data_IF_000132678345
#
_entry.id   IF_000132678345
#
_cell.length_a   1.000
_cell.length_b   1.000
_cell.length_c   1.000
_cell.angle_alpha   90.00
_cell.angle_beta   90.00
_cell.angle_gamma   90.00
#
_symmetry.space_group_name_H-M   'P 1'
#
loop_
_entity.id
_entity.type
_entity.pdbx_description
1 polymer ?
#
# COMPACT_ATOMS: atom_id res chain seq x y z
N UNK A 1 -13.51 11.68 4.69
CA UNK A 1 -13.47 10.60 4.08
C UNK A 1 -12.71 9.08 5.02
N UNK A 2 -13.68 8.10 4.77
CA UNK A 2 -13.21 6.67 5.32
C UNK A 2 -12.23 5.47 4.76
N UNK A 3 -11.31 5.32 5.13
CA UNK A 3 -10.21 4.45 4.99
C UNK A 3 -10.40 3.30 5.51
N UNK A 4 -10.01 2.12 5.05
CA UNK A 4 -10.22 0.98 5.73
C UNK A 4 -8.82 -0.02 4.83
N UNK A 5 -8.08 -0.29 6.30
CA UNK A 5 -6.78 -1.14 5.94
C UNK A 5 -6.82 -2.19 5.57
N UNK A 6 -7.01 -3.38 4.67
CA UNK A 6 -7.22 -4.30 4.13
C UNK A 6 -6.21 -5.32 4.71
N UNK A 7 -5.34 -4.77 4.45
CA UNK A 7 -3.94 -5.37 5.04
C UNK A 7 -3.02 -4.60 5.17
N UNK A 8 -2.07 -5.38 5.65
CA UNK A 8 -1.22 -4.26 6.72
C UNK A 8 0.35 -4.54 6.75
N UNK A 9 0.76 -6.01 5.82
CA UNK A 9 2.28 -6.56 6.01
C UNK A 9 2.66 -6.07 4.46
N UNK A 10 3.95 -6.44 4.18
CA UNK A 10 4.44 -6.19 3.28
C UNK A 10 4.72 -7.46 2.24
N UNK A 11 5.06 -7.23 0.96
CA UNK A 11 5.17 -8.41 0.12
C UNK A 11 5.52 -10.52 1.58
N UNK A 12 4.77 -11.27 1.16
CA UNK A 12 4.83 -12.12 1.67
C UNK A 12 3.87 -12.46 3.12
N UNK A 13 3.41 -10.97 3.56
CA UNK A 13 2.41 -11.12 4.83
C UNK A 13 3.57 -11.23 6.21
N UNK A 14 2.62 -11.39 7.06
CA UNK A 14 2.89 -11.88 8.34
C UNK A 14 1.90 -12.83 9.38
N UNK A 15 2.49 -14.13 9.79
CA UNK A 15 3.84 -14.58 9.42
C UNK A 15 3.90 -15.06 7.88
N UNK A 16 5.34 -14.90 7.36
CA UNK A 16 5.40 -15.31 5.78
C UNK A 16 5.35 -16.51 5.86
N UNK A 17 4.93 -17.35 5.23
CA UNK A 17 4.38 -19.01 4.85
C UNK A 17 5.96 -19.62 5.17
N UNK A 18 7.20 -19.35 4.24
CA UNK A 18 8.52 -19.65 4.71
C UNK A 18 9.80 -19.52 5.51
N UNK A 19 8.82 -18.20 6.66
CA UNK A 19 10.05 -17.40 7.35
C UNK A 19 9.76 -17.92 8.71
N UNK A 20 10.88 -18.21 9.24
CA UNK A 20 11.11 -18.55 10.80
C UNK A 20 11.91 -17.40 11.46
N UNK A 21 12.18 -16.28 11.23
CA UNK A 21 12.28 -15.12 12.10
C UNK A 21 11.87 -14.70 12.96
N UNK A 22 12.72 -14.66 14.48
CA UNK A 22 12.11 -14.71 15.37
C UNK A 22 10.06 -13.76 15.85
N UNK A 23 10.05 -12.82 14.99
CA UNK A 23 8.35 -12.76 14.86
C UNK A 23 7.88 -13.97 14.36
N UNK A 24 8.12 -14.33 13.35
CA UNK A 24 7.31 -14.77 12.51
C UNK A 24 7.02 -16.72 13.17
N UNK A 25 8.22 -17.04 14.01
CA UNK A 25 8.14 -18.07 14.52
C UNK A 25 7.15 -17.68 16.08
N UNK A 26 7.69 -16.66 16.53
CA UNK A 26 6.83 -15.83 18.04
C UNK A 26 5.46 -15.96 17.25
N UNK A 27 5.27 -15.43 16.69
CA UNK A 27 3.30 -15.52 16.17
C UNK A 27 2.76 -16.68 16.32
N UNK A 28 3.54 -17.66 15.44
CA UNK A 28 3.16 -19.23 15.23
C UNK A 28 3.42 -19.50 16.93
N UNK A 29 3.96 -19.99 17.60
CA UNK A 29 4.30 -20.35 19.27
C UNK A 29 3.69 -19.87 20.15
N UNK A 30 3.21 -18.52 19.56
CA UNK A 30 2.10 -17.31 21.34
C UNK A 30 3.54 -16.96 21.94
N UNK A 31 5.10 -16.55 21.50
CA UNK A 31 5.83 -16.16 22.35
C UNK A 31 6.11 -14.99 21.92
N UNK A 32 5.37 -14.12 21.00
CA UNK A 32 5.64 -12.90 21.25
C UNK A 32 3.90 -12.20 21.30
N UNK A 33 3.93 -11.02 21.38
CA UNK A 33 2.47 -10.08 21.22
C UNK A 33 2.69 -9.94 20.06
N UNK A 34 1.81 -10.16 19.03
CA UNK A 34 1.45 -9.73 17.55
C UNK A 34 0.44 -10.47 16.95
N UNK A 35 0.30 -9.73 15.95
CA UNK A 35 -1.46 -10.21 15.21
C UNK A 35 -1.18 -10.20 14.00
N UNK A 36 -1.50 -11.45 13.26
CA UNK A 36 -1.66 -11.54 11.73
C UNK A 36 -1.46 -10.64 10.66
N UNK A 37 -0.85 -10.25 9.95
CA UNK A 37 -1.55 -9.24 8.71
C UNK A 37 -1.10 -9.72 7.22
N UNK A 38 -2.24 -9.45 6.39
CA UNK A 38 -1.91 -9.92 5.06
C UNK A 38 -1.52 -8.94 4.53
N UNK A 39 -1.16 -9.08 3.45
CA UNK A 39 -0.28 -8.14 2.44
C UNK A 39 -1.09 -7.18 1.95
N UNK A 40 -0.21 -5.53 1.82
CA UNK A 40 -0.64 -4.34 1.72
C UNK A 40 -1.78 -4.21 0.98
N UNK A 41 -2.90 -3.74 1.31
CA UNK A 41 -4.08 -2.75 0.24
C UNK A 41 -4.85 -1.84 1.10
N UNK A 42 -5.62 -1.38 0.98
CA UNK A 42 -6.43 -0.51 1.29
C UNK A 42 -7.62 0.18 0.68
N UNK A 43 -8.63 0.57 1.21
CA UNK A 43 -10.15 0.68 0.68
C UNK A 43 -10.29 2.10 0.75
N UNK A 44 -10.76 2.92 0.38
CA UNK A 44 -11.87 4.20 0.58
C UNK A 44 -12.63 4.47 0.01
N UNK A 45 -13.71 5.36 0.74
CA UNK A 45 -15.19 6.00 -0.26
C UNK A 45 -15.52 6.98 0.89
N UNK A 46 -16.01 8.01 0.24
CA UNK A 46 -16.82 9.14 0.74
C UNK A 46 -18.51 8.88 0.94
N UNK A 47 -18.48 7.75 0.44
CA UNK A 47 -20.07 7.62 0.93
C UNK A 47 -20.73 6.28 1.75
N UNK A 48 -19.36 5.66 2.06
CA UNK A 48 -19.59 4.21 2.76
C UNK A 48 -20.24 3.22 2.04
N UNK A 49 -20.51 3.51 0.64
CA UNK A 49 -21.39 2.41 -0.87
C UNK A 49 -20.30 2.09 -1.87
N UNK A 50 -19.83 3.56 -2.21
CA UNK A 50 -18.61 2.80 -3.63
C UNK A 50 -17.25 2.78 -2.95
N UNK A 51 -16.53 1.95 -2.94
CA UNK A 51 -15.11 2.00 -2.52
C UNK A 51 -14.18 2.22 -3.88
N UNK A 52 -13.26 2.63 -3.44
CA UNK A 52 -12.05 2.36 -4.47
C UNK A 52 -11.11 1.38 -3.82
N UNK A 53 -10.50 0.40 -4.29
CA UNK A 53 -9.49 -0.19 -3.81
C UNK A 53 -7.76 -0.09 -4.25
N UNK A 54 -7.00 0.17 -3.84
CA UNK A 54 -5.53 0.59 -3.22
C UNK A 54 -4.79 -1.10 -3.42
N UNK A 55 -4.14 -1.21 -4.56
CA UNK A 55 -3.28 -2.70 -4.96
C UNK A 55 -4.42 -3.82 -4.14
N UNK A 56 -4.19 -4.39 -5.30
CA UNK A 56 -4.81 -5.70 -5.28
C UNK A 56 -3.83 -7.02 -4.93
N UNK A 57 -3.92 -6.97 -3.75
CA UNK A 57 -2.82 -8.09 -3.01
C UNK A 57 -3.28 -9.44 -3.54
N UNK A 58 -2.55 -10.20 -3.47
CA UNK A 58 -2.74 -11.75 -3.35
C UNK A 58 -3.69 -12.51 -2.42
N UNK A 59 -3.94 -12.02 -1.24
CA UNK A 59 -5.06 -11.87 -0.15
C UNK A 59 -5.85 -11.06 -0.48
N UNK A 60 -6.56 -11.05 -1.92
CA UNK A 60 -8.10 -9.86 -1.72
C UNK A 60 -8.69 -10.65 -1.50
N UNK A 61 -9.22 -12.10 -1.71
CA UNK A 61 -10.25 -12.50 -1.00
C UNK A 61 -10.38 -12.67 -0.20
N UNK A 62 -9.09 -12.96 1.12
CA UNK A 62 -9.42 -13.13 2.39
C UNK A 62 -9.89 -11.50 2.60
N UNK A 63 -9.36 -10.45 2.53
CA UNK A 63 -9.40 -8.98 2.61
C UNK A 63 -11.19 -8.77 2.29
N UNK A 64 -11.67 -9.24 1.56
CA UNK A 64 -12.76 -8.50 0.65
C UNK A 64 -13.55 -9.56 1.55
N UNK A 65 -13.39 -10.84 2.15
CA UNK A 65 -14.50 -11.46 3.11
C UNK A 65 -14.44 -10.92 4.77
N UNK A 66 -13.10 -10.07 5.16
CA UNK A 66 -12.87 -9.67 6.47
C UNK A 66 -13.62 -7.97 6.36
N UNK A 67 -14.04 -7.42 5.62
CA UNK A 67 -14.54 -6.20 4.96
C UNK A 67 -15.95 -6.25 4.63
N UNK A 68 -17.19 -6.38 5.19
CA UNK A 68 -18.27 -7.21 4.47
C UNK A 68 -19.08 -6.15 3.67
N UNK A 69 -18.67 -4.32 3.95
CA UNK A 69 -18.84 -3.52 2.77
C UNK A 69 -18.40 -3.46 1.46
N UNK A 70 -17.62 -4.49 1.20
CA UNK A 70 -16.92 -4.87 -0.24
C UNK A 70 -18.18 -5.67 -0.75
N UNK A 71 -18.56 -6.28 0.05
CA UNK A 71 -20.23 -7.22 -0.66
C UNK A 71 -21.23 -6.98 0.27
N UNK A 72 -22.44 -5.92 -0.79
CA UNK A 72 -23.65 -5.12 -0.05
C UNK A 72 -24.51 -6.10 -0.19
N UNK A 73 -24.50 -6.86 -1.64
CA UNK A 73 -25.80 -8.34 -1.36
C UNK A 73 -26.49 -7.19 -2.34
N UNK A 74 -26.50 -6.60 -3.05
CA UNK A 74 -27.67 -6.01 -3.39
C UNK A 74 -28.01 -7.10 -4.99
N UNK A 75 -27.39 -7.87 -5.42
CA UNK A 75 -27.92 -8.08 -6.52
C UNK A 75 -27.01 -9.77 -6.48
N UNK A 76 -27.76 -11.11 -7.48
CA UNK A 76 -27.24 -12.12 -7.63
C UNK A 76 -25.29 -12.00 -7.53
N UNK A 77 -24.68 -11.06 -8.30
CA UNK A 77 -23.15 -10.87 -8.38
C UNK A 77 -23.37 -9.21 -7.70
N UNK A 78 -22.51 -8.97 -6.89
CA UNK A 78 -22.90 -7.82 -6.74
C UNK A 78 -21.18 -7.53 -6.08
N UNK A 79 -20.66 -6.40 -6.05
CA UNK A 79 -19.17 -5.80 -5.39
C UNK A 79 -19.42 -4.10 -5.12
N UNK A 80 -18.82 -3.93 -3.98
CA UNK A 80 -18.90 -2.50 -3.97
C UNK A 80 -17.32 -1.75 -4.54
N UNK A 81 -16.36 -2.37 -5.08
CA UNK A 81 -15.37 -1.97 -5.62
C UNK A 81 -15.97 -1.01 -6.84
N UNK A 82 -15.45 -0.10 -7.22
CA UNK A 82 -16.05 0.40 -8.24
C UNK A 82 -14.86 0.73 -8.87
N UNK A 83 -13.70 1.01 -8.55
CA UNK A 83 -12.22 1.32 -9.25
C UNK A 83 -11.62 0.63 -8.45
N UNK A 84 -10.05 0.00 -9.06
CA UNK A 84 -9.02 -0.49 -8.51
C UNK A 84 -7.72 1.10 -9.18
N UNK A 85 -6.98 1.24 -8.19
CA UNK A 85 -5.65 1.51 -8.59
C UNK A 85 -4.16 1.25 -8.35
N UNK A 86 -3.32 1.18 -9.28
CA UNK A 86 -2.18 0.18 -9.04
C UNK A 86 -0.91 1.33 -8.48
N UNK A 87 -0.17 1.17 -7.04
CA UNK A 87 0.59 2.33 -7.34
C UNK A 87 1.71 1.61 -8.00
N UNK A 88 2.26 0.77 -8.40
CA UNK A 88 3.72 -0.03 -8.98
C UNK A 88 2.77 -1.30 -9.45
N UNK A 89 3.40 -1.94 -10.22
CA UNK A 89 3.46 -3.19 -11.16
C UNK A 89 4.01 -4.38 -9.79
N UNK A 90 4.24 -4.59 -8.50
CA UNK A 90 4.70 -5.72 -7.72
C UNK A 90 3.78 -6.53 -7.23
N UNK A 91 3.94 -7.96 -7.58
CA UNK A 91 3.41 -9.20 -7.77
C UNK A 91 2.67 -9.13 -6.25
N UNK A 92 3.07 -8.55 -5.25
CA UNK A 92 1.95 -8.15 -4.02
C UNK A 92 1.15 -7.34 -4.05
N UNK A 93 0.99 -6.13 -4.94
CA UNK A 93 0.15 -5.47 -5.30
C UNK A 93 -0.90 -5.53 -6.22
N UNK A 94 -0.48 -6.58 -7.49
CA UNK A 94 -1.15 -7.14 -8.83
C UNK A 94 -1.78 -8.45 -8.63
N UNK A 95 -1.44 -9.23 -8.31
CA UNK A 95 -1.67 -11.06 -8.31
C UNK A 95 -3.18 -10.75 -7.90
N UNK A 96 -4.01 -10.08 -6.93
CA UNK A 96 -5.29 -10.47 -6.52
C UNK A 96 -6.11 -10.07 -7.92
N UNK A 97 -5.76 -9.50 -8.65
CA UNK A 97 -6.71 -8.75 -9.79
C UNK A 97 -6.67 -10.18 -10.49
N UNK A 98 -5.72 -11.23 -10.49
CA UNK A 98 -6.83 -12.31 -11.15
C UNK A 98 -7.69 -13.24 -10.32
N UNK A 99 -8.04 -13.14 -8.81
CA UNK A 99 -8.97 -13.45 -8.06
C UNK A 99 -10.07 -12.79 -8.04
N UNK A 100 -10.02 -11.67 -9.21
CA UNK A 100 -11.33 -10.95 -8.94
C UNK A 100 -11.74 -10.99 -10.62
N UNK A 101 -11.25 -12.03 -11.17
CA UNK A 101 -11.92 -12.18 -13.15
C UNK A 101 -13.24 -12.40 -12.91
N UNK A 102 -13.99 -13.00 -12.33
CA UNK A 102 -15.39 -13.58 -12.63
C UNK A 102 -16.38 -12.02 -12.45
N UNK A 103 -15.92 -11.06 -12.22
CA UNK A 103 -17.15 -9.92 -12.38
C UNK A 103 -17.61 -9.92 -13.94
N UNK A 104 -18.77 -9.47 -13.69
CA UNK A 104 -19.67 -9.39 -14.87
C UNK A 104 -19.78 -8.14 -15.82
N UNK A 105 -18.43 -7.55 -15.64
CA UNK A 105 -18.30 -6.26 -16.24
C UNK A 105 -16.33 -6.28 -15.92
N UNK A 106 -15.93 -5.61 -17.33
CA UNK A 106 -14.76 -4.76 -17.01
C UNK A 106 -14.24 -4.19 -15.50
N UNK A 107 -13.68 -4.48 -14.97
CA UNK A 107 -12.82 -3.71 -13.88
C UNK A 107 -12.02 -2.33 -14.23
N UNK A 108 -12.80 -1.13 -13.56
CA UNK A 108 -11.89 0.08 -13.88
C UNK A 108 -10.70 -0.20 -13.28
N UNK A 109 -9.48 -0.27 -13.98
CA UNK A 109 -8.25 -0.05 -13.27
C UNK A 109 -7.44 0.86 -13.83
N UNK A 110 -7.12 1.66 -12.55
CA UNK A 110 -6.27 2.86 -12.91
C UNK A 110 -4.58 2.58 -12.83
N UNK A 111 -3.75 3.15 -13.50
CA UNK A 111 -2.47 2.77 -13.56
C UNK A 111 -2.04 3.66 -14.84
N UNK A 112 -0.79 4.13 -14.13
CA UNK A 112 0.43 4.32 -14.82
C UNK A 112 1.29 4.03 -16.52
N UNK A 113 1.51 4.56 -17.07
CA UNK A 113 2.06 3.85 -18.27
C UNK A 113 2.96 2.65 -18.12
N UNK A 114 4.16 2.85 -17.61
CA UNK A 114 5.05 1.80 -16.86
C UNK A 114 4.49 0.76 -16.33
N UNK A 115 3.70 0.82 -15.48
CA UNK A 115 2.65 -0.26 -14.95
C UNK A 115 2.34 -0.99 -15.77
N UNK A 116 1.53 -0.10 -16.85
CA UNK A 116 0.57 -1.41 -17.88
C UNK A 116 2.05 -1.91 -19.07
N UNK A 117 2.88 -1.37 -18.73
CA UNK A 117 3.81 -2.08 -19.73
C UNK A 117 3.93 -3.53 -19.50
N UNK A 118 4.44 -2.83 -17.98
CA UNK A 118 5.44 -4.14 -17.24
C UNK A 118 3.82 -5.02 -17.10
N UNK A 119 2.90 -4.80 -16.80
CA UNK A 119 1.90 -6.18 -16.60
C UNK A 119 1.17 -6.29 -17.92
N UNK A 120 2.02 -5.72 -19.16
CA UNK A 120 1.37 -6.15 -20.67
C UNK A 120 2.35 -7.01 -21.05
N UNK A 121 3.78 -6.93 -20.68
CA UNK A 121 5.12 -7.66 -20.81
C UNK A 121 6.07 -8.38 -20.03
N UNK A 122 6.62 -8.06 -18.91
CA UNK A 122 7.35 -8.73 -18.02
C UNK A 122 6.65 -9.88 -16.94
N UNK A 123 5.10 -9.01 -16.53
CA UNK A 123 4.13 -10.29 -16.21
C UNK A 123 3.05 -9.66 -17.35
N UNK A 124 2.51 -10.94 -18.12
CA UNK A 124 1.28 -10.41 -18.91
C UNK A 124 -0.16 -10.55 -18.11
N UNK A 125 -0.38 -10.30 -17.02
CA UNK A 125 -1.91 -10.19 -16.38
C UNK A 125 -2.88 -9.66 -17.31
N UNK A 126 -2.28 -8.37 -17.66
CA UNK A 126 -3.87 -7.77 -18.71
C UNK A 126 -3.84 -8.95 -20.00
N UNK A 127 -2.88 -9.67 -20.02
CA UNK A 127 -3.22 -10.46 -21.47
C UNK A 127 -4.08 -11.63 -21.06
N UNK A 128 -3.79 -12.17 -19.73
CA UNK A 128 -4.59 -13.12 -19.23
C UNK A 128 -6.05 -12.81 -19.09
N UNK A 129 -6.03 -11.57 -18.06
CA UNK A 129 -7.70 -11.24 -17.94
C UNK A 129 -8.22 -10.86 -18.99
N UNK A 130 -7.84 -10.58 -20.19
CA UNK A 130 -8.18 -10.12 -21.49
C UNK A 130 -9.30 -11.71 -22.43
N UNK A 131 -9.22 -12.48 -21.43
CA UNK A 131 -9.79 -13.75 -21.78
C UNK A 131 -11.17 -13.94 -21.14
N UNK A 132 -11.26 -13.07 -19.60
CA UNK A 132 -12.64 -13.13 -19.05
C UNK A 132 -13.27 -11.69 -19.34
N UNK A 133 -14.01 -10.80 -18.30
CA UNK A 133 -14.27 -9.75 -18.74
C UNK A 133 -14.02 -8.91 -19.24
N UNK A 134 -12.30 -8.77 -18.91
CA UNK A 134 -11.98 -7.49 -19.70
C UNK A 134 -11.15 -6.36 -18.02
N UNK A 135 -10.30 -5.62 -18.51
CA UNK A 135 -10.05 -4.75 -17.73
C UNK A 135 -10.52 -3.69 -18.49
N UNK A 136 -11.12 -2.08 -17.78
CA UNK A 136 -11.16 -0.81 -18.46
C UNK A 136 -10.14 -0.19 -17.60
N UNK A 137 -9.15 0.29 -18.86
CA UNK A 137 -7.84 0.71 -18.34
C UNK A 137 -7.74 2.01 -18.79
N UNK A 138 -7.14 3.14 -16.95
CA UNK A 138 -7.34 4.04 -17.33
C UNK A 138 -5.72 5.40 -16.92
N UNK A 139 -5.61 6.15 -17.72
CA UNK A 139 -3.70 6.28 -17.20
C UNK A 139 -4.31 7.45 -16.35
N UNK A 140 -3.08 7.19 -15.06
CA UNK A 140 -2.61 7.90 -13.66
C UNK A 140 -1.79 9.02 -14.03
N UNK A 141 -2.37 10.49 -14.67
CA UNK A 141 -1.47 11.47 -14.72
C UNK A 141 -0.66 11.71 -14.11
N UNK A 142 0.50 12.31 -13.90
CA UNK A 142 2.10 12.60 -13.16
C UNK A 142 2.39 13.84 -13.35
N UNK A 143 1.52 14.65 -13.85
CA UNK A 143 2.11 16.44 -14.95
C UNK A 143 1.52 17.17 -13.42
N UNK A 144 1.19 16.44 -12.47
CA UNK A 144 0.82 17.48 -11.29
C UNK A 144 -0.73 17.63 -11.50
N UNK A 145 -1.77 17.20 -13.02
CA UNK A 145 -3.29 16.64 -12.51
C UNK A 145 -3.68 16.37 -12.09
N UNK A 146 -4.36 16.45 -11.11
CA UNK A 146 -5.47 15.71 -10.20
C UNK A 146 -6.33 14.88 -11.07
N UNK A 147 -6.92 13.80 -10.61
CA UNK A 147 -8.11 13.06 -11.78
C UNK A 147 -9.48 12.73 -10.10
N UNK A 148 -10.17 12.35 -10.64
CA UNK A 148 -11.69 11.59 -10.27
C UNK A 148 -11.64 10.43 -10.83
N UNK A 149 -12.54 9.25 -10.69
CA UNK A 149 -12.94 7.83 -10.74
C UNK A 149 -14.32 8.07 -10.64
N UNK A 150 -15.00 7.36 -12.28
CA UNK A 150 -16.60 6.90 -12.14
C UNK A 150 -17.06 6.64 -11.22
N UNK A 151 -18.04 6.50 -10.87
CA UNK A 151 -18.51 5.07 -9.36
C UNK A 151 -17.87 5.85 -8.36
N UNK A 152 -16.62 6.87 -8.07
CA UNK A 152 -16.29 7.14 -6.37
C UNK A 152 -16.11 8.30 -6.44
N UNK A 153 -17.77 8.79 -6.09
CA UNK A 153 -18.05 10.17 -5.53
C UNK A 153 -17.47 10.96 -4.69
N UNK A 154 -17.22 12.40 -4.45
CA UNK A 154 -16.64 12.61 -3.34
C UNK A 154 -15.19 13.02 -3.24
N UNK A 155 -14.13 12.21 -3.92
CA UNK A 155 -12.95 11.87 -3.58
C UNK A 155 -11.86 12.72 -5.01
N UNK A 156 -10.92 13.39 -4.86
CA UNK A 156 -10.21 13.65 -5.74
C UNK A 156 -8.66 13.06 -5.28
N UNK A 157 -8.18 12.62 -6.40
CA UNK A 157 -7.07 12.21 -6.23
C UNK A 157 -5.63 13.04 -7.00
N UNK A 158 -4.53 12.71 -6.80
CA UNK A 158 -3.11 13.46 -7.02
C UNK A 158 -2.23 12.16 -7.53
N UNK A 159 -1.39 11.83 -8.31
CA UNK A 159 -0.77 11.06 -8.19
C UNK A 159 0.78 11.53 -8.25
N UNK A 160 1.59 11.63 -7.65
CA UNK A 160 3.19 11.91 -7.19
C UNK A 160 3.89 10.71 -7.83
N UNK A 161 4.99 10.70 -8.72
CA UNK A 161 6.15 10.17 -8.66
C UNK A 161 7.02 9.93 -7.75
N UNK A 162 7.33 8.84 -7.78
CA UNK A 162 8.10 7.86 -6.68
C UNK A 162 9.39 7.36 -6.92
N UNK A 163 10.29 7.97 -6.64
CA UNK A 163 11.86 6.92 -7.24
C UNK A 163 11.78 5.57 -6.41
N UNK A 164 11.94 4.71 -6.75
CA UNK A 164 11.43 3.63 -6.48
C UNK A 164 11.62 1.89 -7.39
N UNK A 165 12.71 1.32 -7.11
CA UNK A 165 12.74 0.32 -7.99
C UNK A 165 11.83 -0.69 -8.32
N UNK A 166 11.72 -0.84 -9.76
CA UNK A 166 10.19 -1.54 -10.52
C UNK A 166 11.11 -3.11 -9.80
N UNK A 167 9.56 -4.33 -9.92
CA UNK A 167 9.75 -5.50 -9.80
C UNK A 167 10.65 -6.03 -10.62
N UNK A 168 11.19 -6.95 -9.56
CA UNK A 168 12.18 -8.15 -10.49
C UNK A 168 11.69 -8.54 -11.87
N UNK A 169 11.13 -8.92 -12.24
CA UNK A 169 10.68 -9.10 -13.56
C UNK A 169 10.29 -7.85 -14.89
N UNK A 170 10.26 -7.11 -14.75
CA UNK A 170 10.42 -5.32 -15.17
C UNK A 170 11.41 -5.51 -16.24
N UNK A 171 11.01 -5.17 -17.21
CA UNK A 171 12.39 -4.89 -18.24
C UNK A 171 13.35 -3.85 -17.68
N UNK A 172 12.71 -3.09 -17.20
CA UNK A 172 13.08 -1.63 -16.67
C UNK A 172 13.58 -2.11 -15.10
N UNK A 173 14.12 -3.26 -14.57
CA UNK A 173 14.22 -3.44 -13.44
C UNK A 173 16.04 -2.95 -13.25
N UNK A 174 16.07 -2.16 -12.17
CA UNK A 174 17.22 -1.46 -11.41
C UNK A 174 17.76 -0.10 -12.38
N UNK A 175 16.33 0.36 -12.90
CA UNK A 175 16.64 1.80 -13.55
C UNK A 175 15.47 2.24 -13.57
N UNK A 176 15.18 2.90 -12.35
CA UNK A 176 13.54 3.28 -12.25
C UNK A 176 14.01 4.82 -12.94
N UNK A 177 12.14 4.91 -13.43
CA UNK A 177 11.64 6.10 -14.02
C UNK A 177 10.06 6.58 -13.15
N UNK A 178 10.06 7.78 -13.97
CA UNK A 178 9.02 8.66 -12.58
C UNK A 178 7.94 7.73 -13.32
N UNK A 179 6.93 7.01 -12.47
CA UNK A 179 5.70 6.17 -12.83
C UNK A 179 6.20 4.74 -12.32
N UNK A 180 7.12 4.14 -12.20
CA UNK A 180 7.40 2.91 -11.38
C UNK A 180 6.47 2.69 -10.36
N UNK A 181 6.79 3.69 -9.74
CA UNK A 181 6.04 4.01 -8.24
C UNK A 181 5.41 5.53 -8.38
N UNK A 182 4.11 5.28 -7.41
CA UNK A 182 3.49 7.05 -7.36
C UNK A 182 3.03 6.81 -5.47
N UNK A 183 3.45 7.84 -5.05
CA UNK A 183 2.58 8.10 -3.94
C UNK A 183 1.01 8.93 -4.51
N UNK A 184 -0.05 9.00 -3.65
CA UNK A 184 -1.00 9.63 -4.01
C UNK A 184 -1.79 10.14 -2.55
N UNK A 185 -2.15 11.54 -2.93
CA UNK A 185 -2.88 12.49 -1.86
C UNK A 185 -4.51 11.87 -2.29
N UNK A 186 -5.34 11.85 -1.50
CA UNK A 186 -6.44 11.97 -1.89
C UNK A 186 -7.05 12.46 -0.89
N UNK A 187 -7.93 13.83 -2.03
CA UNK A 187 -8.86 14.51 -0.93
C UNK A 187 -10.77 14.38 -0.83
N UNK A 188 -11.23 14.44 0.20
CA UNK A 188 -12.30 14.60 -0.02
C UNK A 188 -12.45 15.68 -0.04
N UNK A 189 -13.57 15.63 -0.82
CA UNK A 189 -14.22 17.43 -1.33
C UNK A 189 -15.05 18.14 -0.83
N UNK A 190 -15.64 17.48 0.14
CA UNK A 190 -16.78 17.82 0.78
C UNK A 190 -15.79 18.41 2.50
N UNK A 191 -14.93 17.80 2.57
CA UNK A 191 -13.89 18.61 3.81
C UNK A 191 -13.14 19.07 3.81
N UNK A 192 -12.32 18.98 2.38
CA UNK A 192 -11.08 18.93 2.48
C UNK A 192 -10.27 18.56 2.87
N UNK A 193 -10.40 17.50 3.44
CA UNK A 193 -9.38 16.47 4.50
C UNK A 193 -8.71 15.98 3.66
N UNK A 194 -7.11 15.52 3.77
CA UNK A 194 -6.07 14.87 3.18
C UNK A 194 -5.42 13.28 3.69
N UNK A 195 -5.57 12.35 3.08
CA UNK A 195 -4.71 11.71 2.83
C UNK A 195 -3.94 11.75 2.16
N UNK A 196 -2.25 11.41 2.49
CA UNK A 196 -0.92 10.81 1.39
C UNK A 196 -0.74 9.42 1.93
N UNK A 197 -0.94 9.07 1.03
CA UNK A 197 -0.50 7.24 0.75
C UNK A 197 0.63 7.06 0.29
N UNK A 198 1.90 6.10 0.64
CA UNK A 198 2.97 6.05 -0.13
C UNK A 198 3.42 4.66 0.48
N UNK A 199 2.94 3.73 0.24
CA UNK A 199 3.17 2.14 1.29
C UNK A 199 4.72 2.08 0.79
N UNK A 200 5.12 2.13 -0.48
CA UNK A 200 6.63 1.91 -0.64
C UNK A 200 7.38 3.30 -0.94
N UNK A 201 8.15 3.53 -0.06
CA UNK A 201 8.80 5.04 -0.36
C UNK A 201 10.57 4.84 -0.02
N UNK A 202 11.20 5.22 -0.82
CA UNK A 202 12.68 4.79 -0.84
C UNK A 202 13.57 5.98 -0.20
N UNK A 203 13.02 6.68 -0.94
CA UNK A 203 13.36 8.32 -0.70
C UNK A 203 12.67 9.49 -0.66
N UNK A 204 12.64 10.18 0.32
CA UNK A 204 12.23 11.78 0.71
C UNK A 204 12.64 12.75 -0.41
N UNK A 205 11.81 13.15 -1.18
CA UNK A 205 11.48 13.92 -2.22
C UNK A 205 10.95 15.43 -2.09
N UNK A 206 11.57 16.66 -2.51
CA UNK A 206 11.06 17.56 -2.37
C UNK A 206 8.95 18.35 -2.54
N UNK A 207 8.74 17.19 -3.51
CA UNK A 207 7.42 16.87 -3.49
C UNK A 207 6.50 16.16 -2.99
N UNK A 208 7.20 15.00 -2.75
CA UNK A 208 6.93 13.89 -1.40
C UNK A 208 6.38 14.66 -0.18
N UNK A 209 7.40 15.18 0.48
CA UNK A 209 7.62 16.14 1.61
C UNK A 209 6.23 16.95 1.60
N UNK A 210 6.44 18.07 0.73
CA UNK A 210 5.39 19.29 0.64
C UNK A 210 4.25 18.40 0.73
N UNK A 211 3.94 17.46 0.30
CA UNK A 211 2.54 16.97 -0.23
C UNK A 211 2.18 16.33 1.75
N UNK A 212 3.21 15.22 1.48
CA UNK A 212 3.20 15.06 3.66
C UNK A 212 2.99 16.69 4.49
N UNK A 213 3.72 16.78 4.15
CA UNK A 213 3.11 18.39 5.23
C UNK A 213 1.82 18.90 4.88
N UNK A 214 0.98 18.64 3.82
CA UNK A 214 -0.53 19.80 3.40
C UNK A 214 -1.57 18.45 3.69
N UNK A 215 -1.20 17.31 4.24
CA UNK A 215 -1.55 16.27 4.91
C UNK A 215 -2.17 16.36 5.92
N UNK A 216 -3.58 15.62 6.42
CA UNK A 216 -3.99 15.62 7.34
C UNK A 216 -3.28 14.37 8.01
N UNK A 217 -3.57 13.28 7.49
CA UNK A 217 -3.14 12.39 7.87
C UNK A 217 -2.39 11.61 6.54
N UNK A 218 -0.65 10.91 6.81
CA UNK A 218 -0.18 10.05 6.12
C UNK A 218 -0.10 9.24 6.32
N UNK A 219 -0.17 7.85 5.33
CA UNK A 219 -0.36 6.72 5.63
C UNK A 219 1.23 5.65 4.87
N UNK A 220 2.03 5.76 5.46
CA UNK A 220 3.74 5.31 4.38
C UNK A 220 4.47 4.63 5.02
N UNK A 221 5.13 3.74 4.34
CA UNK A 221 6.18 2.96 4.35
C UNK A 221 6.90 3.02 6.11
N UNK A 222 6.46 1.57 6.09
CA UNK A 222 6.95 1.05 7.60
C UNK A 222 7.40 -0.54 7.12
N UNK A 223 8.30 -0.81 6.14
CA UNK A 223 8.86 -1.66 5.38
C UNK A 223 10.05 -2.68 7.03
N UNK A 224 10.49 -1.86 7.15
CA UNK A 224 11.99 -2.24 7.42
C UNK A 224 12.61 -1.08 8.37
N UNK A 225 13.19 -1.55 10.18
CA UNK A 225 13.34 -1.08 11.26
C UNK A 225 14.78 0.03 10.54
N UNK A 226 15.55 -0.88 10.61
CA UNK A 226 17.20 -0.58 10.01
C UNK A 226 17.32 -1.19 8.67
N UNK A 227 18.21 -0.08 7.97
CA UNK A 227 18.94 -0.29 6.46
C UNK A 227 19.12 -1.90 6.32
N UNK A 228 19.52 -2.45 7.52
CA UNK A 228 20.28 -3.77 7.15
C UNK A 228 20.15 -5.01 7.71
N UNK A 229 18.56 -4.41 7.77
CA UNK A 229 17.69 -5.54 8.64
C UNK A 229 17.86 -6.83 8.31
N UNK A 230 17.30 -7.01 6.94
CA UNK A 230 17.59 -8.49 6.04
C UNK A 230 19.01 -9.11 6.23
N UNK A 231 19.59 -8.09 6.01
CA UNK A 231 21.15 -8.49 5.70
C UNK A 231 21.50 -9.14 7.08
N UNK A 232 21.44 -8.73 8.84
CA UNK A 232 21.76 -9.12 9.72
C UNK A 232 21.18 -10.66 10.28
N UNK A 233 19.83 -10.89 9.45
CA UNK A 233 18.82 -12.15 9.45
C UNK A 233 19.31 -13.29 8.61
N UNK A 234 20.17 -12.62 7.41
CA UNK A 234 20.81 -13.76 6.64
C UNK A 234 19.45 -13.64 5.35
N UNK A 235 18.88 -13.00 5.51
CA UNK A 235 17.50 -13.26 4.54
C UNK A 235 17.53 -12.92 2.80
N UNK A 236 18.54 -11.33 2.84
CA UNK A 236 18.93 -10.67 1.53
C UNK A 236 20.35 -10.13 1.31
N UNK A 237 21.00 -9.89 0.38
CA UNK A 237 22.07 -9.56 0.66
C UNK A 237 21.96 -7.78 0.21
N UNK A 238 20.89 -7.45 0.13
CA UNK A 238 20.87 -5.75 0.12
C UNK A 238 20.16 -5.09 1.35
N UNK A 239 20.52 -3.78 1.31
CA UNK A 239 20.12 -3.00 2.46
C UNK A 239 18.60 -2.37 1.92
N UNK A 240 17.66 -1.85 2.90
CA UNK A 240 16.30 -1.45 2.94
C UNK A 240 16.49 -0.22 1.46
N UNK A 241 17.25 0.47 1.26
CA UNK A 241 17.57 1.17 0.41
C UNK A 241 17.38 0.92 -0.72
N UNK A 242 18.64 0.01 -1.18
CA UNK A 242 18.61 -0.58 -2.54
C UNK A 242 16.92 -1.57 -2.79
N UNK A 243 16.46 -1.90 -1.64
CA UNK A 243 15.28 -2.67 -1.75
C UNK A 243 13.72 -1.40 -1.94
N UNK A 244 14.34 -0.28 -2.38
CA UNK A 244 13.72 0.89 -2.13
C UNK A 244 12.36 1.27 -1.69
N UNK A 245 13.15 1.09 -0.08
CA UNK A 245 12.14 1.22 1.36
C UNK A 245 13.02 2.29 2.03
N UNK A 246 12.63 3.04 2.79
CA UNK A 246 13.26 4.14 3.72
C UNK A 246 13.27 3.86 5.05
N UNK A 247 14.29 3.17 5.88
CA UNK A 247 14.51 2.19 6.87
C UNK A 247 13.60 3.75 8.26
N UNK A 248 13.23 2.93 9.03
CA UNK A 248 12.17 3.50 9.82
C UNK A 248 13.45 4.39 10.69
N UNK A 249 14.44 3.73 11.23
CA UNK A 249 15.12 4.41 12.55
C UNK A 249 16.54 4.55 11.38
N UNK A 250 17.59 5.92 12.40
CA UNK A 250 19.10 5.97 11.84
C UNK A 250 18.40 7.72 11.25
N UNK A 251 20.42 7.71 10.63
CA UNK A 251 20.03 8.97 9.99
C UNK A 251 19.33 8.95 8.68
N UNK A 252 18.48 9.96 8.20
CA UNK A 252 17.92 10.09 7.39
C UNK A 252 16.36 9.20 7.36
N UNK A 253 16.20 8.29 8.40
CA UNK A 253 15.45 7.42 8.35
C UNK A 253 13.96 8.09 8.73
N UNK A 254 12.59 7.60 8.65
CA UNK A 254 11.52 7.76 8.69
C UNK A 254 10.93 8.63 9.39
N UNK A 255 11.36 7.78 10.63
CA UNK A 255 11.18 8.36 11.85
C UNK A 255 11.91 10.39 12.25
N UNK A 256 12.82 10.57 11.62
CA UNK A 256 13.32 11.75 11.55
C UNK A 256 11.81 12.85 10.69
N UNK A 257 11.59 12.39 9.51
CA UNK A 257 10.78 12.88 8.39
C UNK A 257 9.39 13.67 9.56
N UNK A 258 8.67 12.16 10.44
CA UNK A 258 7.62 11.83 10.71
C UNK A 258 7.70 13.18 11.87
N UNK A 259 8.48 13.35 12.45
CA UNK A 259 8.78 14.22 13.45
C UNK A 259 8.86 15.97 12.92
N UNK A 260 9.44 15.78 11.78
CA UNK A 260 8.75 17.33 11.51
C UNK A 260 7.68 17.74 10.74
N UNK A 261 6.91 17.16 10.72
CA UNK A 261 5.55 16.96 10.37
C UNK A 261 4.77 17.80 11.35
N UNK A 262 3.69 18.71 10.44
CA UNK A 262 2.68 19.24 11.92
C UNK A 262 2.16 18.49 12.74
N UNK A 263 1.99 18.98 14.20
CA UNK A 263 1.66 18.09 14.72
C UNK A 263 0.06 17.92 15.04
N UNK A 264 -0.55 18.26 13.83
CA UNK A 264 -1.73 18.28 13.95
C UNK A 264 -2.19 16.59 12.91
N UNK A 265 -1.18 16.38 11.95
CA UNK A 265 -0.88 15.21 11.26
C UNK A 265 -1.15 13.73 11.67
N UNK A 266 -2.14 13.28 11.50
CA UNK A 266 -1.95 11.95 11.91
C UNK A 266 -0.90 11.28 11.26
N UNK A 267 0.27 9.97 11.82
CA UNK A 267 1.04 9.31 11.45
C UNK A 267 0.98 7.80 11.40
N UNK A 268 0.59 7.40 10.38
CA UNK A 268 0.06 5.63 10.75
C UNK A 268 1.29 4.72 9.54
N UNK A 269 2.09 4.09 10.23
CA UNK A 269 3.17 2.99 9.45
C UNK A 269 2.37 1.73 8.38
N UNK A 270 2.28 1.65 7.34
CA UNK A 270 1.87 1.11 6.80
C UNK A 270 2.93 -0.08 6.07
N UNK A 271 2.73 -1.34 5.01
CA UNK A 271 3.07 -1.88 4.52
C UNK A 271 4.85 -2.95 5.25
N UNK A 272 3.96 -3.45 6.16
CA UNK A 272 5.54 -3.84 7.19
C UNK A 272 5.85 -5.22 7.11
N UNK A 273 6.92 -5.37 6.98
CA UNK A 273 7.60 -6.62 6.61
C UNK A 273 8.11 -7.28 7.90
N UNK A 274 7.53 -8.81 7.67
CA UNK A 274 7.79 -9.73 8.61
C UNK A 274 8.16 -9.65 9.53
N UNK A 275 10.03 -9.17 9.03
CA UNK A 275 10.92 -9.03 10.23
C UNK A 275 10.96 -7.66 11.45
N UNK A 276 10.32 -6.92 11.23
CA UNK A 276 9.81 -5.61 11.66
C UNK A 276 9.90 -5.86 13.10
N UNK A 277 10.44 -5.33 14.23
CA UNK A 277 10.38 -5.41 15.80
C UNK A 277 9.13 -4.57 15.73
N UNK A 278 8.93 -3.75 14.94
CA UNK A 278 7.35 -2.88 15.50
C UNK A 278 6.39 -3.60 15.37
N UNK A 279 6.19 -5.05 15.18
CA UNK A 279 5.06 -6.42 14.99
C UNK A 279 5.05 -6.42 16.74
N UNK A 280 6.31 -6.82 17.11
CA UNK A 280 5.80 -7.19 18.32
C UNK A 280 5.29 -5.95 18.86
N UNK A 281 4.36 -6.42 19.71
CA UNK A 281 4.10 -4.88 20.50
C UNK A 281 4.52 -4.52 21.74
N UNK A 282 5.17 -5.43 22.43
CA UNK A 282 6.20 -5.67 23.69
C UNK A 282 7.34 -4.81 23.53
N UNK A 283 7.82 -4.64 22.02
CA UNK A 283 9.39 -4.01 21.84
C UNK A 283 9.89 -2.90 21.75
N UNK A 284 10.65 -2.75 21.87
CA UNK A 284 11.57 -1.41 22.68
C UNK A 284 11.19 -0.65 21.32
N UNK A 285 11.15 -0.69 20.01
CA UNK A 285 10.75 0.14 18.89
C UNK A 285 9.37 0.54 18.68
N UNK A 286 8.59 -0.37 18.98
CA UNK A 286 7.09 0.26 19.11
C UNK A 286 6.56 0.55 20.24
N UNK A 287 7.30 0.86 21.80
CA UNK A 287 6.88 1.55 22.57
C UNK A 287 7.87 2.96 21.80
N UNK A 288 9.04 3.00 21.23
CA UNK A 288 9.55 4.61 20.31
C UNK A 288 8.43 5.10 19.79
N UNK A 289 7.70 4.33 18.46
CA UNK A 289 6.65 5.16 17.46
C UNK A 289 5.60 5.39 18.52
N UNK A 290 4.91 4.99 19.94
CA UNK A 290 4.15 5.02 20.78
C UNK A 290 4.08 6.27 21.24
N UNK A 291 5.86 6.75 21.91
CA UNK A 291 6.35 7.63 22.38
C UNK A 291 6.14 8.98 21.02
N UNK A 292 6.52 8.79 19.98
CA UNK A 292 6.79 9.60 18.63
C UNK A 292 4.92 9.88 17.97
N UNK A 293 4.20 9.31 18.91
CA UNK A 293 2.30 9.65 18.20
C UNK A 293 2.68 8.81 16.86
N UNK A 294 2.81 8.00 16.43
CA UNK A 294 3.36 7.04 15.37
C UNK A 294 1.94 5.63 15.39
N UNK A 295 1.45 5.42 14.40
CA UNK A 295 0.81 4.45 14.38
C UNK A 295 1.49 3.77 13.58
N UNK A 296 1.11 2.12 13.88
CA UNK A 296 1.61 1.04 13.09
C UNK A 296 0.02 0.59 12.37
N UNK A 297 -0.15 0.33 11.47
CA UNK A 297 -1.31 0.01 10.73
C UNK A 297 -1.58 -1.66 11.08
N UNK A 298 -2.58 -2.10 10.95
CA UNK A 298 -3.16 -3.42 11.39
C UNK A 298 -4.31 -3.91 10.18
N UNK A 299 -4.23 -4.93 10.08
CA UNK A 299 -5.77 -5.09 8.89
C UNK A 299 -7.03 -4.98 10.30
N UNK A 300 -7.79 -4.48 9.20
CA UNK A 300 -9.20 -4.36 9.87
C UNK A 300 -9.21 -2.56 10.57
N UNK A 301 -7.83 -1.72 10.29
CA UNK A 301 -7.95 -0.74 11.07
C UNK A 301 -8.16 0.08 10.09
N UNK A 302 -9.71 0.85 10.83
CA UNK A 302 -10.35 2.25 10.74
C UNK A 302 -9.95 3.66 10.65
N UNK A 303 -9.78 4.05 9.80
CA UNK A 303 -9.61 5.58 9.35
C UNK A 303 -10.29 6.62 8.86
N UNK A 304 -10.72 7.85 10.05
CA UNK A 304 -11.91 8.71 9.11
C UNK A 304 -11.38 10.10 9.12
N UNK A 305 -11.08 10.46 8.40
CA UNK A 305 -10.94 12.17 7.97
C UNK A 305 -12.14 12.75 7.90
#
# INVERSE_FOLDING_TARGET
MRIHVLGAGAGGGFPQWNCNCRNCDGVRHGTIRASARTQSSITLSADDENWVLFNASPDVLQQVRSFPALQPGRELRDSAIRAILLIDAQIDHTTGLYMLREHRQPHQLWCTDLVREDLSTGNPLFKVLGHYSGLDLHDIPLDGTGFAMDGVPGLRFDALPLISNAPPYSPHRDRPQPGDNIGVTVTDEKSGKRLFYAPGLGQMEDHVWRAMQAADCVLVDGTLWTDDEMIRLGASNKLSREMGHLPLSGEGGMLGWLAELPKSTRKILIHINNTNPILDEDSLERAELTRRGIEVAHDGMEIIL
#
